data_IF_277082073948
#
_entry.id   IF_277082073948
#
_cell.length_a   1.000
_cell.length_b   1.000
_cell.length_c   1.000
_cell.angle_alpha   90.00
_cell.angle_beta   90.00
_cell.angle_gamma   90.00
#
_symmetry.space_group_name_H-M   'P 1'
#
loop_
_entity.id
_entity.type
_entity.pdbx_description
1 polymer ?
#
# COMPACT_ATOMS: atom_id res chain seq x y z
N UNK A 1 5.83 18.79 21.09
CA UNK A 1 5.48 18.69 19.48
C UNK A 1 6.53 18.38 18.36
N UNK A 2 6.76 17.27 18.59
CA UNK A 2 7.64 16.58 17.81
C UNK A 2 7.48 16.60 16.13
N UNK A 3 8.40 17.30 15.55
CA UNK A 3 8.00 17.64 14.09
C UNK A 3 8.15 16.43 13.12
N UNK A 4 7.25 16.44 12.51
CA UNK A 4 7.38 14.93 11.20
C UNK A 4 8.37 15.35 10.57
N UNK A 5 8.72 14.30 10.09
CA UNK A 5 10.22 14.59 9.40
C UNK A 5 9.99 15.24 8.04
N UNK A 6 10.53 16.16 7.89
CA UNK A 6 10.63 16.90 6.45
C UNK A 6 10.17 15.97 5.31
N UNK A 7 10.87 14.71 5.34
CA UNK A 7 10.33 13.94 4.16
C UNK A 7 9.49 13.15 4.49
N UNK A 8 8.77 12.95 5.31
CA UNK A 8 7.63 12.45 5.32
C UNK A 8 6.44 13.64 4.56
N UNK A 9 6.64 14.91 5.25
CA UNK A 9 5.61 15.58 3.98
C UNK A 9 5.91 16.08 2.86
N UNK A 10 6.63 15.80 1.90
CA UNK A 10 7.37 15.61 0.73
C UNK A 10 6.76 14.55 0.31
N UNK A 11 6.67 13.34 0.73
CA UNK A 11 6.31 11.94 -0.01
C UNK A 11 4.74 12.03 0.10
N UNK A 12 3.94 12.19 1.03
CA UNK A 12 2.68 12.82 0.80
C UNK A 12 2.21 13.90 -0.08
N UNK A 13 2.80 14.48 -0.15
CA UNK A 13 2.73 15.79 -1.30
C UNK A 13 3.00 15.10 -2.58
N UNK A 14 3.89 14.03 -2.77
CA UNK A 14 4.06 13.80 -3.66
C UNK A 14 2.74 12.03 -4.70
N UNK A 15 2.75 11.64 -3.18
CA UNK A 15 1.50 10.74 -3.20
C UNK A 15 0.32 11.55 -3.76
N UNK A 16 -0.09 12.86 -3.27
CA UNK A 16 -1.54 13.59 -3.12
C UNK A 16 -1.36 13.93 -4.58
N UNK A 17 -0.21 14.34 -5.09
CA UNK A 17 -0.23 15.01 -6.40
C UNK A 17 -0.48 13.66 -7.74
N UNK A 18 0.20 12.46 -7.12
CA UNK A 18 -0.44 11.85 -8.04
C UNK A 18 -1.87 11.04 -8.23
N UNK A 19 -2.39 11.21 -7.13
CA UNK A 19 -3.48 11.20 -6.59
C UNK A 19 -4.75 12.00 -7.04
N UNK A 20 -4.07 13.00 -7.50
CA UNK A 20 -5.12 14.55 -8.08
C UNK A 20 -4.87 14.55 -9.30
N UNK A 21 -4.04 13.77 -9.77
CA UNK A 21 -3.40 13.93 -11.74
C UNK A 21 -2.72 15.21 -11.93
N UNK A 22 -2.11 16.00 -10.92
CA UNK A 22 -1.53 16.96 -11.09
C UNK A 22 0.13 16.60 -11.55
N UNK A 23 0.47 15.27 -11.98
CA UNK A 23 1.64 15.23 -12.32
C UNK A 23 1.48 13.69 -13.22
N UNK A 24 2.34 14.20 -14.61
CA UNK A 24 2.38 12.89 -15.75
C UNK A 24 2.51 11.21 -15.12
N UNK A 25 2.25 10.35 -15.84
CA UNK A 25 2.34 9.43 -14.92
C UNK A 25 3.68 8.53 -15.51
N UNK A 26 4.40 9.43 -16.48
CA UNK A 26 5.78 9.25 -17.09
C UNK A 26 6.73 10.60 -16.18
N UNK A 27 7.42 10.46 -15.38
CA UNK A 27 8.30 11.29 -14.93
C UNK A 27 10.11 10.95 -14.74
N UNK A 28 10.84 12.14 -15.27
CA UNK A 28 12.02 12.07 -14.55
C UNK A 28 12.46 12.81 -13.35
N UNK A 29 13.37 11.77 -12.85
CA UNK A 29 13.74 12.70 -11.71
C UNK A 29 14.23 14.27 -11.74
N UNK A 30 14.66 14.78 -12.71
CA UNK A 30 14.78 16.25 -12.88
C UNK A 30 13.74 16.70 -13.11
N UNK A 31 12.66 16.20 -13.67
CA UNK A 31 11.15 16.94 -13.42
C UNK A 31 10.73 16.88 -11.97
N UNK A 32 10.60 16.32 -10.66
CA UNK A 32 10.72 16.17 -9.73
C UNK A 32 11.47 16.95 -8.90
N UNK A 33 12.36 17.23 -9.54
CA UNK A 33 13.60 17.89 -8.55
C UNK A 33 13.20 19.29 -8.86
N UNK A 34 12.69 19.76 -9.92
CA UNK A 34 12.19 20.97 -10.36
C UNK A 34 10.80 21.56 -9.86
N UNK A 35 10.06 20.48 -9.52
CA UNK A 35 8.60 20.81 -9.11
C UNK A 35 8.78 21.31 -7.74
N UNK A 36 9.20 20.15 -7.02
CA UNK A 36 9.45 20.22 -5.56
C UNK A 36 10.42 20.72 -4.85
N UNK A 37 11.60 21.81 -5.72
CA UNK A 37 12.94 21.69 -5.21
C UNK A 37 13.97 21.01 -4.39
N UNK A 38 13.35 19.61 -5.29
CA UNK A 38 14.51 18.44 -4.22
C UNK A 38 16.03 18.56 -4.73
N UNK A 39 16.54 17.71 -3.45
CA UNK A 39 17.82 17.95 -4.09
C UNK A 39 17.79 16.28 -5.36
N UNK A 40 18.90 15.83 -5.95
CA UNK A 40 19.02 14.57 -6.65
C UNK A 40 18.69 13.21 -5.49
N UNK A 41 19.56 13.37 -4.45
CA UNK A 41 19.53 12.27 -3.59
C UNK A 41 18.10 12.27 -3.17
N UNK A 42 17.15 13.06 -2.37
CA UNK A 42 15.95 13.22 -2.19
C UNK A 42 14.78 12.74 -2.99
N UNK A 43 15.28 13.26 -4.51
CA UNK A 43 13.96 12.70 -5.56
C UNK A 43 14.46 11.16 -6.01
N UNK A 44 15.85 10.48 -5.82
CA UNK A 44 15.87 9.29 -6.10
C UNK A 44 15.52 8.28 -4.44
N UNK A 45 15.84 8.81 -3.64
CA UNK A 45 15.11 7.87 -2.20
C UNK A 45 13.00 8.22 -2.37
N UNK A 46 12.90 8.95 -2.94
CA UNK A 46 11.57 9.00 -2.86
C UNK A 46 10.59 8.05 -3.65
N UNK A 47 11.44 8.39 -4.69
CA UNK A 47 11.00 7.29 -6.19
C UNK A 47 11.16 5.92 -5.71
N UNK A 48 12.16 5.61 -5.19
CA UNK A 48 12.45 4.04 -4.70
C UNK A 48 11.24 3.87 -3.50
N UNK A 49 11.27 4.54 -2.81
CA UNK A 49 10.32 4.24 -1.78
C UNK A 49 8.37 4.03 -2.72
N UNK A 50 8.52 4.74 -3.56
CA UNK A 50 7.27 4.44 -4.33
C UNK A 50 7.16 2.98 -5.15
N UNK A 51 8.29 2.82 -5.72
CA UNK A 51 8.51 1.56 -6.21
C UNK A 51 8.54 0.45 -5.19
N UNK A 52 8.99 0.52 -4.01
CA UNK A 52 8.92 -0.68 -2.85
C UNK A 52 7.26 -0.61 -2.28
N UNK A 53 6.71 0.34 -2.38
CA UNK A 53 5.21 0.57 -2.06
C UNK A 53 3.82 0.33 -3.28
N UNK A 54 4.68 -0.25 -4.59
CA UNK A 54 4.30 -0.54 -6.01
C UNK A 54 3.10 0.17 -6.41
N UNK A 55 3.68 1.58 -5.87
CA UNK A 55 2.82 2.86 -7.36
C UNK A 55 3.87 3.35 -7.84
N UNK A 56 4.66 3.16 -8.40
CA UNK A 56 5.53 3.58 -9.46
C UNK A 56 6.92 2.00 -9.56
N UNK A 57 7.42 2.13 -10.91
CA UNK A 57 8.46 1.61 -11.49
C UNK A 57 9.68 2.42 -12.48
N UNK A 58 10.86 1.74 -12.43
CA UNK A 58 11.29 2.48 -13.20
C UNK A 58 11.26 1.67 -14.70
N UNK A 59 11.57 2.29 -15.47
CA UNK A 59 11.46 2.13 -16.91
C UNK A 59 12.74 1.45 -17.76
N UNK A 60 12.68 0.49 -18.75
CA UNK A 60 13.35 0.74 -19.81
C UNK A 60 14.39 1.75 -19.85
N UNK A 61 15.55 1.89 -19.78
CA UNK A 61 16.50 3.33 -20.43
C UNK A 61 16.22 4.16 -19.20
N UNK A 62 15.51 5.31 -19.27
CA UNK A 62 15.55 6.64 -18.53
C UNK A 62 13.82 6.61 -17.76
N UNK A 63 14.28 7.26 -16.64
CA UNK A 63 13.17 7.29 -16.17
C UNK A 63 12.30 6.75 -15.37
N UNK A 64 11.15 7.12 -14.99
CA UNK A 64 10.01 6.35 -13.85
C UNK A 64 8.78 6.30 -14.37
N UNK A 65 7.69 5.31 -13.98
CA UNK A 65 6.59 5.69 -14.80
C UNK A 65 5.51 4.76 -13.42
N UNK A 66 4.47 5.97 -13.02
CA UNK A 66 4.09 5.71 -11.77
C UNK A 66 2.46 5.28 -12.34
N UNK A 67 1.98 4.02 -11.52
CA UNK A 67 0.97 2.83 -11.66
C UNK A 67 -0.04 3.28 -11.35
N UNK A 68 -1.24 2.68 -11.66
CA UNK A 68 -2.50 2.91 -11.72
C UNK A 68 -2.76 2.81 -10.32
N UNK A 69 -3.69 3.77 -9.56
CA UNK A 69 -3.81 3.44 -8.07
C UNK A 69 -5.39 3.55 -7.93
N UNK A 70 -6.35 3.30 -6.57
CA UNK A 70 -7.17 3.80 -6.81
C UNK A 70 -7.14 5.35 -6.53
N UNK A 71 -8.22 6.27 -7.34
CA UNK A 71 -8.17 7.94 -6.79
C UNK A 71 -9.23 8.32 -6.28
N UNK A 72 -10.27 7.21 -5.97
CA UNK A 72 -11.60 7.97 -5.68
C UNK A 72 -12.22 6.82 -5.32
N UNK A 73 -13.43 7.17 -4.04
CA UNK A 73 -14.04 6.39 -2.96
C UNK A 73 -14.75 5.51 -3.59
N UNK A 74 -15.44 5.50 -4.82
CA UNK A 74 -16.07 4.13 -5.91
C UNK A 74 -14.96 3.42 -6.06
N UNK A 75 -13.79 3.82 -6.64
CA UNK A 75 -12.94 2.96 -6.94
C UNK A 75 -12.50 1.77 -5.85
N UNK A 76 -12.51 2.68 -4.53
CA UNK A 76 -12.02 1.49 -3.55
C UNK A 76 -13.40 0.68 -3.26
N UNK A 77 -14.15 0.90 -3.23
CA UNK A 77 -15.49 0.24 -2.55
C UNK A 77 -15.12 -1.22 -3.83
N UNK A 78 -14.99 -0.15 -4.93
CA UNK A 78 -14.48 -1.51 -6.13
C UNK A 78 -13.47 -2.79 -6.01
N UNK A 79 -12.57 -1.97 -5.20
CA UNK A 79 -11.37 -2.55 -4.60
C UNK A 79 -11.98 -3.71 -3.73
N UNK A 80 -12.69 -3.27 -2.76
CA UNK A 80 -13.21 -4.25 -1.36
C UNK A 80 -14.18 -5.40 -2.23
N UNK A 81 -15.51 -4.93 -3.28
CA UNK A 81 -16.12 -6.03 -4.16
C UNK A 81 -15.45 -7.16 -4.25
N UNK A 82 -14.06 -6.63 -4.54
CA UNK A 82 -13.24 -7.77 -5.53
C UNK A 82 -12.29 -8.95 -4.47
N UNK A 83 -12.02 -8.27 -3.53
CA UNK A 83 -11.67 -8.54 -2.55
C UNK A 83 -12.50 -10.03 -1.73
N UNK A 84 -13.63 -9.12 -1.58
CA UNK A 84 -15.11 -10.08 -0.85
C UNK A 84 -15.26 -11.67 -1.86
N UNK A 85 -15.01 -11.16 -3.12
CA UNK A 85 -15.05 -12.35 -4.11
C UNK A 85 -13.97 -13.17 -4.27
N UNK A 86 -12.61 -12.91 -3.98
CA UNK A 86 -11.50 -13.64 -4.75
C UNK A 86 -10.99 -14.28 -2.95
N UNK A 87 -11.26 -13.58 -1.64
CA UNK A 87 -10.51 -14.18 -0.59
C UNK A 87 -11.29 -15.32 -0.15
N UNK A 88 -12.48 -15.37 -0.39
CA UNK A 88 -13.32 -16.55 -0.40
C UNK A 88 -13.04 -18.07 -0.95
N UNK A 89 -13.49 -17.59 -1.86
CA UNK A 89 -12.79 -18.29 -3.19
C UNK A 89 -11.47 -19.18 -3.20
N UNK A 90 -10.57 -18.28 -3.17
CA UNK A 90 -9.39 -18.82 -3.21
C UNK A 90 -9.47 -19.78 -1.81
N UNK A 91 -10.21 -19.73 -0.38
CA UNK A 91 -10.31 -20.88 0.63
C UNK A 91 -10.62 -22.19 0.12
N UNK A 92 -11.96 -21.65 -0.48
CA UNK A 92 -12.34 -22.96 -1.23
C UNK A 92 -11.54 -23.98 -2.45
N UNK A 93 -10.29 -23.50 -2.86
CA UNK A 93 -9.66 -23.96 -3.86
C UNK A 93 -9.55 -25.43 -3.57
N UNK A 94 -9.38 -26.54 -4.38
CA UNK A 94 -9.01 -27.89 -4.21
C UNK A 94 -7.31 -28.36 -3.53
N UNK A 95 -6.53 -27.12 -3.81
CA UNK A 95 -5.02 -27.08 -3.03
C UNK A 95 -5.40 -26.39 -2.14
N UNK A 96 -6.35 -25.53 -1.78
CA UNK A 96 -6.20 -25.17 -0.32
C UNK A 96 -5.61 -25.91 0.85
N UNK A 97 -4.54 -25.79 1.66
CA UNK A 97 -3.61 -26.20 2.47
C UNK A 97 -3.85 -25.27 3.96
N UNK A 98 -4.65 -26.10 5.06
CA UNK A 98 -4.02 -25.02 6.12
C UNK A 98 -3.03 -24.83 6.61
N UNK A 99 -2.07 -23.98 6.82
CA UNK A 99 -1.00 -23.71 7.96
C UNK A 99 -1.08 -23.10 9.11
N UNK A 100 -1.21 -24.19 10.16
CA UNK A 100 -1.00 -23.42 11.71
C UNK A 100 -0.51 -22.83 12.17
N UNK A 101 1.09 -22.39 11.25
CA UNK A 101 2.11 -21.86 12.22
C UNK A 101 1.83 -20.17 11.29
N UNK A 102 1.76 -20.26 10.12
CA UNK A 102 1.08 -19.18 9.51
C UNK A 102 -0.17 -18.71 10.31
N UNK A 103 -1.14 -19.08 10.38
CA UNK A 103 -1.96 -18.79 11.11
C UNK A 103 -1.57 -17.98 12.71
N UNK A 104 -0.85 -19.31 13.59
CA UNK A 104 -0.73 -18.56 14.73
C UNK A 104 0.22 -17.22 14.80
N UNK A 105 0.87 -17.16 13.76
CA UNK A 105 2.12 -15.92 13.50
C UNK A 105 1.03 -14.78 13.37
N UNK A 106 -0.12 -14.84 12.13
CA UNK A 106 -1.12 -13.71 11.93
C UNK A 106 -1.59 -13.38 13.15
N UNK A 107 -2.19 -14.49 13.58
CA UNK A 107 -2.94 -14.27 14.64
C UNK A 107 -2.46 -13.01 15.99
N UNK A 108 -0.63 -14.01 16.03
CA UNK A 108 -0.01 -13.11 17.28
C UNK A 108 0.47 -11.73 16.41
N UNK A 109 0.02 -11.46 15.47
CA UNK A 109 0.77 -10.29 14.43
C UNK A 109 -0.70 -8.97 15.29
N UNK A 110 -2.26 -9.58 14.91
CA UNK A 110 -3.66 -8.98 14.59
C UNK A 110 -3.59 -8.79 16.51
N UNK A 111 -3.71 -9.40 17.07
CA UNK A 111 -3.42 -9.85 18.63
C UNK A 111 -3.11 -8.41 19.12
N UNK A 112 -1.30 -8.51 18.64
CA UNK A 112 -0.47 -7.24 18.56
C UNK A 112 -0.73 -6.14 18.44
N UNK A 113 -1.58 -5.77 17.37
CA UNK A 113 -1.59 -4.62 17.19
C UNK A 113 -3.08 -4.36 17.60
N UNK A 114 -3.96 -5.04 18.60
CA UNK A 114 -4.58 -4.28 19.21
C UNK A 114 -4.37 -3.67 20.71
N UNK A 115 -3.56 -4.34 20.60
CA UNK A 115 -2.87 -3.57 22.14
C UNK A 115 -1.70 -2.61 21.83
N UNK A 116 -1.58 -2.11 20.40
CA UNK A 116 -0.58 -0.61 19.93
C UNK A 116 -1.22 -0.07 20.71
N UNK A 117 -0.11 1.42 21.38
CA UNK A 117 -0.42 2.45 21.36
C UNK A 117 -0.56 3.13 20.14
N UNK A 118 -2.07 3.53 19.84
CA UNK A 118 -2.07 4.41 18.15
C UNK A 118 -1.75 5.54 18.00
N UNK A 119 -1.18 6.38 18.97
CA UNK A 119 -0.37 7.71 19.05
C UNK A 119 1.23 7.57 19.00
N UNK A 120 1.48 6.30 18.60
CA UNK A 120 2.83 6.16 18.73
C UNK A 120 3.31 5.53 16.97
N UNK A 121 2.11 4.53 17.00
CA UNK A 121 2.12 3.77 15.94
C UNK A 121 2.24 4.30 14.39
N UNK A 122 2.84 4.56 13.16
CA UNK A 122 3.26 5.00 12.19
C UNK A 122 1.57 3.81 11.71
N UNK A 123 0.71 4.63 10.97
CA UNK A 123 -0.36 4.07 10.49
C UNK A 123 -0.01 3.04 9.43
N UNK A 124 1.04 3.37 8.21
CA UNK A 124 1.68 2.45 7.53
C UNK A 124 1.90 1.26 7.85
N UNK A 125 1.97 1.00 9.07
CA UNK A 125 2.60 -0.33 10.00
C UNK A 125 1.03 -1.08 10.21
N UNK A 126 0.61 -0.69 10.55
CA UNK A 126 -1.15 -1.17 10.48
C UNK A 126 -2.18 -1.54 9.23
N UNK A 127 -1.59 -0.25 8.53
CA UNK A 127 -2.15 -0.72 6.89
C UNK A 127 -1.35 -2.31 6.24
N UNK A 128 0.02 -2.03 6.50
CA UNK A 128 0.95 -3.13 5.89
C UNK A 128 0.52 -4.64 6.79
N UNK A 129 0.09 -4.57 7.49
CA UNK A 129 0.02 -5.68 9.12
C UNK A 129 -1.25 -6.08 8.34
N UNK A 130 -2.46 -5.25 7.89
CA UNK A 130 -3.50 -5.81 7.67
C UNK A 130 -3.64 -6.62 6.67
N UNK A 131 -3.01 -5.98 5.54
CA UNK A 131 -2.68 -6.14 3.96
C UNK A 131 -2.32 -7.53 4.18
N UNK A 132 -1.06 -7.93 4.76
CA UNK A 132 -0.39 -8.82 5.08
C UNK A 132 -0.84 -10.07 5.27
N UNK A 133 -1.76 -9.88 6.49
CA UNK A 133 -3.29 -10.57 6.75
C UNK A 133 -3.76 -11.57 5.41
N UNK A 134 -4.22 -10.92 5.08
CA UNK A 134 -5.20 -11.35 3.56
C UNK A 134 -4.26 -11.84 2.71
N UNK A 135 -3.30 -11.50 2.52
CA UNK A 135 -2.30 -11.76 1.25
C UNK A 135 -1.24 -13.41 1.57
N UNK A 136 -1.35 -13.39 3.37
CA UNK A 136 -0.50 -14.69 4.12
C UNK A 136 -1.68 -16.12 3.78
N UNK A 137 -3.09 -15.63 4.29
CA UNK A 137 -4.05 -16.45 4.17
C UNK A 137 -4.08 -17.02 2.83
N UNK A 138 -4.67 -15.85 1.55
CA UNK A 138 -4.52 -16.46 -0.22
C UNK A 138 -3.81 -17.07 -0.15
N UNK A 139 -2.52 -16.84 0.11
CA UNK A 139 -1.65 -17.71 -0.62
C UNK A 139 -1.48 -19.42 0.11
N UNK A 140 -2.56 -20.02 1.06
CA UNK A 140 -3.16 -21.09 1.54
C UNK A 140 -3.71 -21.88 0.69
N UNK A 141 -4.64 -20.89 -0.34
CA UNK A 141 -4.84 -21.42 -1.60
C UNK A 141 -4.23 -22.39 -2.37
N UNK A 142 -2.94 -22.23 -2.94
CA UNK A 142 -1.82 -23.01 -4.02
C UNK A 142 -1.84 -22.42 -5.21
N UNK A 143 -3.36 -21.50 -5.37
CA UNK A 143 -3.41 -21.00 -6.40
C UNK A 143 -2.33 -19.43 -6.78
N UNK A 144 -0.82 -19.56 -7.15
CA UNK A 144 -0.53 -18.18 -7.25
C UNK A 144 -1.14 -17.10 -8.31
N UNK A 145 -2.39 -17.43 -8.50
CA UNK A 145 -2.93 -15.82 -9.46
C UNK A 145 -3.92 -15.05 -8.27
N UNK A 146 -4.70 -15.61 -7.87
CA UNK A 146 -5.39 -15.22 -6.42
C UNK A 146 -4.17 -14.29 -5.98
N UNK A 147 -3.34 -14.83 -5.52
CA UNK A 147 -2.33 -14.06 -4.45
C UNK A 147 -1.75 -12.81 -5.39
N UNK A 148 -1.46 -13.04 -7.08
CA UNK A 148 -0.96 -11.69 -7.32
C UNK A 148 -2.43 -10.83 -7.23
N UNK A 149 -3.08 -11.47 -7.88
CA UNK A 149 -4.49 -10.58 -7.95
C UNK A 149 -4.94 -9.58 -6.85
N UNK A 150 -4.88 -10.40 -5.31
CA UNK A 150 -4.83 -9.72 -4.41
C UNK A 150 -3.86 -8.75 -4.38
N UNK A 151 -2.21 -8.80 -4.17
CA UNK A 151 -1.06 -8.30 -4.05
C UNK A 151 -1.32 -7.10 -5.07
N UNK A 152 -1.91 -6.80 -6.19
CA UNK A 152 -1.49 -5.96 -6.80
C UNK A 152 -2.95 -5.11 -6.58
N UNK A 153 -4.03 -5.74 -6.38
CA UNK A 153 -5.63 -4.39 -5.80
C UNK A 153 -5.11 -3.96 -4.35
N UNK A 154 -3.99 -4.78 -3.66
CA UNK A 154 -3.61 -3.94 -2.23
C UNK A 154 -2.26 -2.67 -2.71
N UNK A 155 -1.67 -2.59 -3.79
CA UNK A 155 -0.91 -1.82 -4.02
C UNK A 155 -1.46 -0.58 -4.39
N UNK A 156 -2.69 -1.01 -5.74
CA UNK A 156 -3.31 0.38 -5.95
C UNK A 156 -4.27 0.57 -5.14
N UNK A 157 -4.78 0.32 -3.67
CA UNK A 157 -5.20 0.95 -2.58
C UNK A 157 -4.54 1.89 -1.68
N UNK A 158 -3.40 1.42 -1.23
CA UNK A 158 -2.57 2.20 -0.37
C UNK A 158 -2.31 3.38 -0.35
N UNK A 159 -2.09 4.30 -1.58
CA UNK A 159 -2.06 5.44 -1.38
C UNK A 159 -2.89 6.41 -1.24
N UNK A 160 -4.37 5.17 -1.16
CA UNK A 160 -5.40 6.33 -0.60
C UNK A 160 -5.84 5.99 1.02
N UNK A 161 -5.22 4.80 1.47
CA UNK A 161 -5.48 4.56 2.48
C UNK A 161 -4.29 5.43 3.27
N UNK A 162 -2.99 5.86 3.13
CA UNK A 162 -2.28 6.97 2.92
C UNK A 162 -3.02 8.07 3.62
N UNK A 163 -3.88 8.52 2.37
CA UNK A 163 -4.46 9.93 2.74
C UNK A 163 -6.09 9.46 3.70
N UNK A 164 -6.41 8.69 4.01
CA UNK A 164 -7.67 8.41 4.99
C UNK A 164 -6.39 8.38 6.69
N UNK A 165 -5.62 7.84 6.83
CA UNK A 165 -4.98 7.86 7.54
C UNK A 165 -4.73 8.82 8.56
N UNK A 166 -4.81 10.44 7.90
CA UNK A 166 -5.21 11.25 9.10
C UNK A 166 -6.10 11.43 9.79
N UNK A 167 -7.31 10.12 9.63
CA UNK A 167 -8.66 9.73 10.04
C UNK A 167 -7.81 8.68 11.50
N UNK A 168 -6.99 8.13 11.84
CA UNK A 168 -6.66 7.00 12.52
C UNK A 168 -8.14 6.37 13.32
N UNK A 169 -9.01 6.71 13.64
CA UNK A 169 -9.43 6.26 14.29
C UNK A 169 -11.07 5.02 13.49
N UNK A 170 -10.86 5.16 12.27
CA UNK A 170 -11.67 4.44 11.28
C UNK A 170 -10.95 3.16 10.85
N UNK A 171 -9.48 2.92 11.50
CA UNK A 171 -9.04 1.98 11.43
C UNK A 171 -9.08 0.20 12.33
N UNK A 172 -9.84 0.71 13.59
CA UNK A 172 -10.20 0.30 14.53
C UNK A 172 -11.46 -0.65 14.35
N UNK A 173 -11.84 0.13 13.43
CA UNK A 173 -13.69 -0.38 13.18
C UNK A 173 -13.93 -1.36 11.98
N UNK A 174 -12.62 -2.09 11.54
CA UNK A 174 -12.76 -3.13 10.25
C UNK A 174 -11.87 -4.02 10.53
#
# INVERSE_FOLDING_TARGET
>A
ADAVPADADDYQTFANDWLTNQIPEEVAEQFLRQRYGWTKAKAADLLVRAVREGWAERKEGYGWRLLPVAKTPEAFDEIYRFRMAIEPTAMLEPSFQLDHKILDEQRRIQEGMLNMDLSSTPGEALLQNGALFHEELIKLSGNPFFHMALQRVNRMRRLMEYRAEVNCERLIEQ
#
